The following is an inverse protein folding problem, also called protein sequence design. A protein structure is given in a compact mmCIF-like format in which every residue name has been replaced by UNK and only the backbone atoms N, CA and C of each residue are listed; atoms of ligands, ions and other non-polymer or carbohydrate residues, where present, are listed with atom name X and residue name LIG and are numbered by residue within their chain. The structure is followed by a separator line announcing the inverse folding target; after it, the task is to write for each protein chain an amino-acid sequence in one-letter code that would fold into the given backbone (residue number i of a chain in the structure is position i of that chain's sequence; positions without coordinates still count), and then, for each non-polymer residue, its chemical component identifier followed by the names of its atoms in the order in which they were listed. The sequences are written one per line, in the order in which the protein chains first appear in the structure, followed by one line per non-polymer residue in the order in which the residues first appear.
data_IF_307962108225
#
_entry.id   IF_307962108225
#
_cell.length_a   1.000
_cell.length_b   1.000
_cell.length_c   1.000
_cell.angle_alpha   90.00
_cell.angle_beta   90.00
_cell.angle_gamma   90.00
#
_symmetry.space_group_name_H-M   'P 1'
#
loop_
_entity.id
_entity.type
_entity.pdbx_description
1 polymer ?
#
# COMPACT_ATOMS: atom_id res chain seq x y z
N UNK A 1 6.03 17.43 16.22
CA UNK A 1 5.81 16.90 15.69
C UNK A 1 5.21 15.77 14.91
N UNK A 2 4.86 15.47 15.09
CA UNK A 2 4.35 14.12 14.68
C UNK A 2 4.77 14.11 13.54
N UNK A 3 4.64 13.51 13.30
CA UNK A 3 5.69 13.24 13.25
C UNK A 3 5.56 12.09 12.50
N UNK A 4 4.75 11.64 12.52
CA UNK A 4 5.04 10.83 11.13
C UNK A 4 4.16 10.99 9.58
N UNK A 5 5.32 10.67 9.30
CA UNK A 5 5.53 10.81 7.38
C UNK A 5 4.45 10.23 7.13
N UNK A 6 3.54 10.21 6.64
CA UNK A 6 2.86 9.57 6.15
C UNK A 6 3.45 9.59 3.99
N UNK A 7 3.50 8.56 3.73
CA UNK A 7 3.91 8.21 2.37
C UNK A 7 2.83 8.10 1.20
N UNK A 8 2.91 8.02 0.05
CA UNK A 8 2.42 7.23 -0.81
C UNK A 8 2.97 5.92 -1.12
N UNK A 9 2.15 4.80 -1.33
CA UNK A 9 2.54 3.92 -1.29
C UNK A 9 3.82 3.48 -2.61
N UNK A 10 4.04 4.02 -3.47
CA UNK A 10 4.72 4.42 -4.82
C UNK A 10 5.85 4.90 -4.28
N UNK A 11 6.46 5.06 -3.53
CA UNK A 11 7.29 6.16 -2.82
C UNK A 11 8.33 5.73 -2.02
N UNK A 12 7.28 3.84 -1.58
CA UNK A 12 8.33 3.30 -0.97
C UNK A 12 9.37 2.32 -1.24
N UNK A 13 10.75 2.54 -0.64
CA UNK A 13 11.62 1.59 -1.65
C UNK A 13 12.11 0.80 -0.94
N UNK A 14 11.12 0.11 0.18
CA UNK A 14 12.10 -1.14 0.74
C UNK A 14 10.92 -1.81 1.44
N UNK A 15 10.96 -3.12 1.54
CA UNK A 15 9.97 -3.89 2.30
C UNK A 15 9.65 -3.85 3.64
N UNK A 16 8.50 -4.01 4.21
CA UNK A 16 8.57 -3.91 5.24
C UNK A 16 6.76 -3.93 5.65
N UNK A 17 6.38 -3.50 6.75
CA UNK A 17 5.68 -3.37 7.27
C UNK A 17 4.78 -1.89 7.76
N UNK A 18 3.48 -1.52 7.06
CA UNK A 18 3.10 -0.16 6.57
C UNK A 18 1.78 -0.43 7.79
N UNK A 19 0.70 1.35 7.80
CA UNK A 19 -0.15 0.83 8.52
C UNK A 19 -0.91 1.99 7.17
N UNK A 20 -1.67 1.62 6.46
CA UNK A 20 -3.11 2.45 5.57
C UNK A 20 -3.42 3.61 6.13
N UNK A 21 -3.57 4.84 5.73
CA UNK A 21 -3.71 6.04 6.43
C UNK A 21 -5.07 6.25 5.37
N UNK A 22 -5.08 6.63 4.22
CA UNK A 22 -5.49 6.85 3.20
C UNK A 22 -6.02 6.23 2.00
N UNK A 23 -7.13 6.01 1.53
CA UNK A 23 -7.20 5.05 -0.01
C UNK A 23 -8.06 6.26 -0.46
N UNK A 24 -7.76 6.14 -2.16
CA UNK A 24 -8.17 7.64 -3.33
C UNK A 24 -9.18 6.47 -3.83
N UNK A 25 -10.83 5.99 -3.42
CA UNK A 25 -11.51 5.35 -3.94
C UNK A 25 -11.77 5.88 -5.66
N UNK A 26 -11.68 6.71 -5.88
CA UNK A 26 -12.15 6.92 -7.31
C UNK A 26 -10.78 5.96 -7.95
N UNK A 27 -10.14 5.65 -7.82
CA UNK A 27 -9.45 4.78 -8.54
C UNK A 27 -9.72 3.11 -8.48
N UNK A 28 -9.56 2.91 -9.42
CA UNK A 28 -10.65 1.64 -9.89
C UNK A 28 -9.76 0.57 -9.17
N UNK A 29 -8.28 0.41 -9.06
CA UNK A 29 -7.51 -0.34 -8.32
C UNK A 29 -7.84 -0.58 -6.68
N UNK A 30 -8.04 0.52 -6.27
CA UNK A 30 -7.80 0.88 -5.09
C UNK A 30 -9.10 0.69 -4.37
N UNK A 31 -10.51 0.95 -5.23
CA UNK A 31 -11.76 0.32 -4.95
C UNK A 31 -11.78 -1.05 -4.97
N UNK A 32 -11.27 -2.29 -5.69
CA UNK A 32 -11.34 -3.30 -5.17
C UNK A 32 -10.89 -3.69 -4.42
N UNK A 33 -9.32 -3.04 -3.99
CA UNK A 33 -8.98 -3.81 -2.74
C UNK A 33 -9.34 -3.36 -1.42
N UNK A 34 -10.18 -2.07 -1.64
CA UNK A 34 -11.25 -1.86 -0.20
C UNK A 34 -12.59 -2.88 -0.36
N UNK A 35 -12.71 -3.12 -1.49
CA UNK A 35 -14.15 -4.32 -1.50
C UNK A 35 -13.19 -5.61 -0.81
N UNK A 36 -12.08 -6.02 -0.68
CA UNK A 36 -11.32 -7.00 -0.59
C UNK A 36 -10.74 -6.66 1.51
N UNK A 37 -11.41 -5.93 1.87
CA UNK A 37 -10.99 -5.30 2.98
C UNK A 37 -9.84 -4.84 3.65
N UNK A 38 -9.00 -4.17 2.39
CA UNK A 38 -8.17 -3.14 2.81
C UNK A 38 -8.72 -1.69 3.22
N UNK A 39 -8.63 -1.25 4.39
CA UNK A 39 -9.43 0.28 4.93
C UNK A 39 -8.33 0.46 5.63
N UNK A 40 -8.66 2.13 5.73
CA UNK A 40 -7.61 2.61 7.22
C UNK A 40 -7.30 1.71 8.27
N UNK A 41 -6.50 2.11 8.93
CA UNK A 41 -5.80 1.31 9.68
C UNK A 41 -4.90 -0.06 9.78
N UNK A 42 -5.69 -0.77 8.84
CA UNK A 42 -5.17 -1.87 8.11
C UNK A 42 -3.93 -1.96 8.07
N UNK A 43 -3.07 -2.99 8.99
CA UNK A 43 -1.44 -3.05 7.84
C UNK A 43 -1.72 -4.34 6.67
N UNK A 44 -0.70 -3.46 6.44
CA UNK A 44 0.17 -4.14 5.62
C UNK A 44 1.24 -4.51 5.26
N UNK A 45 2.05 -5.98 4.57
CA UNK A 45 2.82 -6.02 4.21
C UNK A 45 3.71 -5.26 2.63
N UNK A 46 4.17 -5.14 2.28
CA UNK A 46 4.98 -4.85 0.95
C UNK A 46 6.42 -5.34 0.64
N UNK A 47 6.19 -5.75 -0.41
CA UNK A 47 7.26 -6.39 -0.87
C UNK A 47 7.27 -6.03 -2.38
N UNK A 48 8.90 -6.00 -2.59
CA UNK A 48 9.54 -5.58 -4.22
C UNK A 48 9.96 -6.97 -4.91
N UNK A 49 9.23 -7.04 -5.47
CA UNK A 49 9.65 -8.81 -6.28
C UNK A 49 9.92 -8.33 -7.35
N UNK A 50 9.62 -7.43 -8.15
CA UNK A 50 9.91 -7.58 -9.82
C UNK A 50 11.38 -6.78 -9.97
N UNK A 51 11.81 -7.21 -10.70
CA UNK A 51 13.42 -6.96 -11.03
C UNK A 51 13.46 -5.25 -11.26
N UNK A 52 12.57 -4.82 -12.09
CA UNK A 52 12.18 -3.28 -12.10
C UNK A 52 11.47 -2.52 -11.34
N UNK A 53 10.77 -3.05 -9.75
CA UNK A 53 10.42 -2.16 -9.04
C UNK A 53 8.77 -2.01 -9.00
N UNK A 54 8.27 -2.84 -10.52
CA UNK A 54 6.89 -2.59 -10.67
C UNK A 54 6.49 -3.46 -11.43
N UNK A 55 5.51 -4.49 -11.46
CA UNK A 55 4.58 -3.92 -10.17
C UNK A 55 5.13 -4.61 -8.72
N UNK A 56 4.49 -4.16 -7.28
CA UNK A 56 4.53 -4.05 -5.92
C UNK A 56 3.85 -5.63 -5.45
N UNK A 57 4.13 -5.66 -4.68
CA UNK A 57 3.41 -6.99 -3.84
C UNK A 57 2.81 -6.28 -2.74
N UNK A 58 1.93 -6.33 -2.23
CA UNK A 58 0.83 -6.43 -0.64
C UNK A 58 0.45 -7.14 -0.10
N UNK A 59 0.49 -7.66 1.40
CA UNK A 59 0.00 -8.77 1.56
C UNK A 59 -0.93 -8.01 3.04
N UNK A 60 -2.25 -9.00 2.72
CA UNK A 60 -3.00 -8.12 3.88
C UNK A 60 -4.10 -9.27 3.73
N UNK A 61 -4.74 -9.54 4.94
CA UNK A 61 -5.62 -10.10 5.31
C UNK A 61 -5.85 -11.52 4.84
N UNK A 62 -4.58 -12.15 4.29
CA UNK A 62 -3.93 -13.72 3.78
C UNK A 62 -4.11 -13.81 2.13
N UNK A 63 -4.22 -12.35 1.72
CA UNK A 63 -4.20 -12.29 -0.02
C UNK A 63 -2.88 -11.39 -0.03
N UNK A 64 -2.18 -11.80 -1.02
CA UNK A 64 -0.84 -11.23 -1.45
C UNK A 64 -1.62 -11.01 -3.44
N UNK A 65 -0.91 -9.21 -3.27
CA UNK A 65 -2.17 -9.18 -4.62
C UNK A 65 -1.16 -8.04 -5.27
N UNK A 66 -0.48 -8.05 -6.22
CA UNK A 66 -0.10 -7.41 -7.25
C UNK A 66 -0.54 -5.77 -7.62
N UNK A 67 0.61 -4.86 -7.12
CA UNK A 67 -0.30 -3.35 -7.40
C UNK A 67 0.79 -2.58 -8.33
N UNK A 68 0.00 -2.30 -9.32
CA UNK A 68 1.26 -1.56 -10.14
C UNK A 68 1.35 -0.14 -9.45
N UNK A 69 2.69 0.71 -9.98
CA UNK A 69 2.96 1.94 -9.10
C UNK A 69 2.40 2.84 -9.32
N UNK A 70 1.48 3.38 -10.22
CA UNK A 70 0.61 3.98 -10.89
C UNK A 70 -0.88 3.99 -9.78
N UNK A 71 -0.94 2.58 -9.30
CA UNK A 71 -2.18 2.86 -8.46
C UNK A 71 -1.59 3.03 -6.92
N UNK A 72 -0.42 2.11 -6.91
CA UNK A 72 -0.04 2.35 -5.27
C UNK A 72 -0.11 3.92 -5.34
N UNK A 73 0.13 5.03 -6.57
CA UNK A 73 0.45 6.42 -5.52
C UNK A 73 -0.89 6.61 -5.00
N UNK A 74 -2.29 5.97 -5.29
CA UNK A 74 -3.70 6.63 -4.82
C UNK A 74 -3.45 6.18 -3.34
N UNK A 75 -3.06 5.10 -2.47
CA UNK A 75 -2.88 4.71 -1.24
C UNK A 75 -1.49 5.29 -0.41
N UNK A 76 -2.34 6.43 1.00
CA UNK A 76 -0.76 6.43 1.74
C UNK A 76 -0.90 5.37 3.08
N UNK A 77 0.69 5.61 3.47
CA UNK A 77 0.92 4.87 4.72
C UNK A 77 1.63 5.13 5.39
N UNK A 78 2.14 4.75 6.52
CA UNK A 78 2.65 4.86 7.33
C UNK A 78 3.78 3.91 7.94
N UNK A 79 4.67 3.97 7.72
CA UNK A 79 5.68 2.74 8.38
C UNK A 79 5.42 2.25 9.64
N UNK A 80 5.32 0.90 10.00
CA UNK A 80 5.20 0.62 11.60
C UNK A 80 6.51 -0.03 12.17
N UNK A 81 6.77 0.24 13.30
CA UNK A 81 7.91 0.11 14.00
C UNK A 81 7.86 -1.21 14.85
#
# INVERSE_FOLDING_TARGET
PNDHATMRLNQITKDGLFRVKSLNCDNECVARLMSMGLLPDQEIRLLHEAPLGDPIAIEFNGCNISLRLVDAAHIEVEPIQ
#
